data_IF_098585436869
#
_entry.id   IF_098585436869
#
_cell.length_a   1.000
_cell.length_b   1.000
_cell.length_c   1.000
_cell.angle_alpha   90.00
_cell.angle_beta   90.00
_cell.angle_gamma   90.00
#
_symmetry.space_group_name_H-M   'P 1'
#
loop_
_entity.id
_entity.type
_entity.pdbx_description
1 polymer ?
#
# COMPACT_ATOMS: atom_id res chain seq x y z
N UNK A 1 -0.07 -6.27 -19.94
CA UNK A 1 0.73 -7.27 -20.16
C UNK A 1 0.43 -8.27 -18.70
N UNK A 2 0.31 -10.14 -18.53
CA UNK A 2 0.33 -10.41 -18.04
C UNK A 2 1.90 -10.72 -17.28
N UNK A 3 2.72 -11.17 -17.97
CA UNK A 3 4.56 -11.36 -17.15
C UNK A 3 4.42 -9.53 -16.49
N UNK A 4 3.99 -8.59 -16.85
CA UNK A 4 4.50 -7.36 -16.48
C UNK A 4 3.48 -7.03 -14.61
N UNK A 5 2.23 -7.88 -14.93
CA UNK A 5 1.33 -7.89 -13.38
C UNK A 5 1.81 -8.64 -12.78
N UNK A 6 2.51 -9.63 -12.59
CA UNK A 6 3.67 -10.54 -12.09
C UNK A 6 4.58 -9.96 -11.57
N UNK A 7 4.98 -9.40 -12.48
CA UNK A 7 6.83 -8.91 -12.13
C UNK A 7 6.19 -7.79 -11.12
N UNK A 8 5.30 -6.69 -11.23
CA UNK A 8 5.25 -5.85 -10.22
C UNK A 8 5.11 -6.14 -8.50
N UNK A 9 3.93 -7.29 -8.93
CA UNK A 9 3.46 -7.90 -7.62
C UNK A 9 4.29 -8.38 -7.45
N UNK A 10 5.47 -9.12 -7.53
CA UNK A 10 6.44 -9.80 -6.87
C UNK A 10 7.53 -9.30 -6.76
N UNK A 11 8.01 -7.70 -7.43
CA UNK A 11 8.57 -6.79 -7.23
C UNK A 11 8.17 -5.87 -5.91
N UNK A 12 6.99 -5.50 -5.50
CA UNK A 12 6.11 -4.25 -4.63
C UNK A 12 6.12 -5.70 -3.55
N UNK A 13 5.08 -6.41 -3.46
CA UNK A 13 4.61 -7.24 -1.80
C UNK A 13 5.54 -7.21 -1.11
N UNK A 14 6.90 -7.81 -1.61
CA UNK A 14 7.72 -8.50 -0.66
C UNK A 14 8.07 -7.22 0.40
N UNK A 15 8.11 -6.25 -0.34
CA UNK A 15 8.87 -4.71 0.67
C UNK A 15 7.71 -3.93 1.01
N UNK A 16 6.58 -4.34 0.99
CA UNK A 16 5.22 -3.72 1.88
C UNK A 16 5.54 -3.92 3.35
N UNK A 17 5.34 -5.57 3.37
CA UNK A 17 5.72 -6.09 4.86
C UNK A 17 6.32 -7.34 4.63
N UNK A 18 7.29 -8.05 4.28
CA UNK A 18 7.39 -9.11 4.54
C UNK A 18 8.35 -9.46 4.44
N UNK A 19 9.23 -8.62 4.03
CA UNK A 19 11.33 -8.50 4.65
C UNK A 19 11.82 -7.48 5.91
N UNK A 20 12.70 -7.86 5.93
CA UNK A 20 13.22 -7.09 7.72
C UNK A 20 13.28 -5.65 7.31
N UNK A 21 13.69 -5.09 6.17
CA UNK A 21 13.34 -3.76 5.13
C UNK A 21 12.63 -3.42 5.04
N UNK A 22 11.15 -3.83 5.63
CA UNK A 22 10.10 -3.74 4.51
C UNK A 22 9.45 -2.24 4.93
N UNK A 23 8.52 -1.43 4.77
CA UNK A 23 8.14 -0.22 4.32
C UNK A 23 7.66 -0.29 5.63
N UNK A 24 6.83 -1.14 6.38
CA UNK A 24 5.77 -1.47 7.77
C UNK A 24 6.83 -1.23 8.85
N UNK A 25 8.38 -2.59 8.60
CA UNK A 25 8.91 -1.69 9.56
C UNK A 25 9.91 -0.70 9.55
N UNK A 26 10.37 -0.52 8.67
CA UNK A 26 10.73 0.84 8.79
C UNK A 26 10.22 2.06 9.37
N UNK A 27 8.40 1.43 9.29
CA UNK A 27 7.73 2.85 9.70
C UNK A 27 7.50 2.73 10.82
N UNK A 28 7.57 1.14 11.78
CA UNK A 28 7.54 1.06 13.02
C UNK A 28 8.67 1.63 13.93
N UNK A 29 10.03 1.10 13.33
CA UNK A 29 11.03 1.89 13.36
C UNK A 29 11.61 3.67 13.67
N UNK A 30 10.42 3.91 12.71
CA UNK A 30 10.64 5.57 12.81
C UNK A 30 9.64 6.32 14.08
N UNK A 31 8.65 5.54 13.64
CA UNK A 31 7.54 5.53 15.17
C UNK A 31 8.43 5.24 16.15
N UNK A 32 9.20 4.57 16.63
CA UNK A 32 9.91 4.34 18.00
C UNK A 32 11.23 5.63 18.08
N UNK A 33 11.70 6.24 16.77
CA UNK A 33 12.27 7.12 17.43
C UNK A 33 11.68 8.56 17.25
N UNK A 34 10.22 8.56 17.23
CA UNK A 34 9.53 9.93 17.28
C UNK A 34 10.25 10.41 15.93
N UNK A 35 10.06 9.64 14.58
CA UNK A 35 11.35 10.61 13.41
C UNK A 35 9.89 10.57 12.68
N UNK A 36 9.37 11.77 12.62
CA UNK A 36 7.90 12.14 11.90
C UNK A 36 8.12 12.61 10.27
N UNK A 37 9.14 12.63 9.80
CA UNK A 37 9.91 12.79 8.48
C UNK A 37 10.13 11.52 8.04
N UNK A 38 10.99 10.62 8.45
CA UNK A 38 11.11 9.53 7.72
C UNK A 38 9.77 8.31 8.03
N UNK A 39 9.18 8.83 9.11
CA UNK A 39 7.29 8.12 8.93
C UNK A 39 7.08 8.50 7.49
N UNK A 40 6.64 9.97 7.40
CA UNK A 40 5.94 10.50 6.11
C UNK A 40 6.80 9.88 4.96
N UNK A 41 8.01 9.89 4.85
CA UNK A 41 8.71 9.51 3.55
C UNK A 41 8.42 8.12 3.31
N UNK A 42 8.83 7.48 4.52
CA UNK A 42 8.29 5.45 4.58
C UNK A 42 6.86 5.53 4.11
N UNK A 43 6.35 6.18 4.53
CA UNK A 43 4.84 6.00 3.94
C UNK A 43 3.79 6.75 2.47
N UNK A 44 5.00 7.31 2.02
CA UNK A 44 4.59 7.70 0.52
C UNK A 44 5.59 6.76 0.23
N UNK A 45 6.42 6.24 0.34
CA UNK A 45 6.95 4.86 -0.44
C UNK A 45 6.02 3.86 -0.55
N UNK A 46 5.72 2.95 0.49
CA UNK A 46 4.37 2.57 0.88
C UNK A 46 3.00 2.77 0.05
N UNK A 47 2.77 3.74 -0.19
CA UNK A 47 1.55 4.27 -0.83
C UNK A 47 1.55 4.06 -2.47
N UNK A 48 3.09 4.73 -2.59
CA UNK A 48 3.37 4.69 -4.02
C UNK A 48 3.38 3.10 -4.47
N UNK A 49 4.30 2.20 -3.72
CA UNK A 49 4.06 0.36 -4.00
C UNK A 49 2.91 -0.21 -3.73
N UNK A 50 2.09 0.90 -3.38
CA UNK A 50 0.72 -0.34 -3.05
C UNK A 50 -0.34 0.31 -3.89
N UNK A 51 -0.21 1.74 -4.50
CA UNK A 51 -0.81 1.65 -5.96
C UNK A 51 -0.24 1.12 -7.21
N UNK A 52 1.01 1.08 -7.12
CA UNK A 52 1.42 0.05 -8.33
C UNK A 52 1.00 -1.34 -8.45
N UNK A 53 0.64 -1.65 -7.49
CA UNK A 53 0.33 -3.00 -6.97
C UNK A 53 -1.19 -3.20 -7.87
N UNK A 54 -1.91 -1.88 -7.16
CA UNK A 54 -3.43 -2.16 -7.34
C UNK A 54 -3.53 -1.72 -9.14
N UNK A 55 -2.99 -1.08 -9.50
CA UNK A 55 -3.21 -0.58 -10.68
C UNK A 55 -2.65 -1.84 -11.79
N UNK A 56 -1.61 -2.73 -11.59
CA UNK A 56 -0.88 -3.86 -12.11
C UNK A 56 -1.92 -5.05 -12.22
N UNK A 57 -2.93 -4.78 -11.04
CA UNK A 57 -3.79 -6.33 -10.96
C UNK A 57 -5.12 -6.01 -11.60
N UNK A 58 -5.51 -5.08 -11.91
CA UNK A 58 -6.69 -4.14 -12.74
C UNK A 58 -6.13 -3.48 -14.26
N UNK A 59 -5.26 -4.02 -14.11
CA UNK A 59 -4.72 -3.64 -15.88
C UNK A 59 -4.83 -2.36 -16.57
N UNK A 60 -4.69 -1.45 -15.44
CA UNK A 60 -4.74 0.32 -15.55
C UNK A 60 -3.23 0.56 -15.60
N UNK A 61 -3.00 1.54 -16.55
CA UNK A 61 -1.68 2.29 -15.94
C UNK A 61 -1.70 3.63 -15.05
N UNK A 62 -0.85 3.57 -14.41
CA UNK A 62 -0.37 4.64 -13.53
C UNK A 62 -0.61 6.35 -13.96
N UNK A 63 -1.34 6.84 -13.14
CA UNK A 63 -2.16 8.25 -14.01
C UNK A 63 -0.93 9.11 -13.84
N UNK A 64 0.06 8.95 -13.05
CA UNK A 64 1.30 9.90 -12.33
C UNK A 64 0.41 9.86 -10.77
N UNK A 65 1.11 10.69 -10.53
CA UNK A 65 0.33 10.63 -8.44
C UNK A 65 -0.52 11.65 -8.46
N UNK A 66 -1.44 11.76 -9.21
CA UNK A 66 -2.66 12.73 -8.97
C UNK A 66 -4.37 11.84 -8.77
N UNK A 67 -4.59 12.28 -7.32
CA UNK A 67 -5.56 11.75 -7.01
C UNK A 67 -5.84 9.94 -7.23
N UNK A 68 -4.73 9.47 -6.93
CA UNK A 68 -4.64 7.85 -6.91
C UNK A 68 -5.75 7.57 -6.41
N UNK A 69 -6.34 7.40 -5.03
CA UNK A 69 -7.25 7.13 -4.21
C UNK A 69 -8.75 6.81 -5.23
N UNK A 70 -8.77 8.58 -5.49
CA UNK A 70 -10.38 8.33 -6.82
C UNK A 70 -10.08 7.77 -7.62
N UNK A 71 -8.78 7.43 -8.50
CA UNK A 71 -9.06 7.11 -9.66
C UNK A 71 -8.76 5.76 -9.29
N UNK A 72 -8.44 4.86 -8.34
CA UNK A 72 -8.78 3.95 -7.91
C UNK A 72 -9.77 3.07 -7.70
N UNK A 73 -10.95 4.05 -7.21
CA UNK A 73 -12.41 3.90 -6.53
C UNK A 73 -13.20 4.07 -8.47
N UNK A 74 -12.65 4.79 -8.99
CA UNK A 74 -13.70 5.20 -10.44
C UNK A 74 -12.82 4.00 -11.36
N UNK A 75 -11.32 3.26 -11.41
CA UNK A 75 -11.44 2.46 -12.76
C UNK A 75 -10.37 1.34 -12.18
N UNK A 76 -10.38 0.81 -10.86
CA UNK A 76 -9.90 -0.72 -9.99
C UNK A 76 -11.19 -1.13 -9.87
N UNK A 77 -11.71 -1.98 -10.35
CA UNK A 77 -12.65 -3.27 -10.18
C UNK A 77 -12.79 -3.94 -8.58
N UNK A 78 -11.03 -4.10 -9.20
CA UNK A 78 -10.48 -5.21 -8.09
C UNK A 78 -9.62 -4.68 -7.19
N UNK A 79 -10.50 -4.27 -6.29
CA UNK A 79 -9.90 -3.92 -4.94
C UNK A 79 -10.37 -3.87 -3.67
N UNK A 80 -9.79 -3.72 -2.30
CA UNK A 80 -10.02 -4.26 -1.10
C UNK A 80 -11.47 -3.61 -1.13
N UNK A 81 -12.46 -3.90 -0.37
CA UNK A 81 -14.17 -3.11 -0.24
C UNK A 81 -13.68 -2.07 0.08
N UNK A 82 -12.84 -1.85 1.58
CA UNK A 82 -12.32 -0.56 2.25
C UNK A 82 -11.46 -0.07 2.08
N UNK A 83 -10.82 -0.11 0.73
CA UNK A 83 -9.52 0.12 0.35
C UNK A 83 -9.27 1.91 0.22
N UNK A 84 -10.61 2.48 0.30
CA UNK A 84 -10.26 4.45 0.19
C UNK A 84 -10.59 4.87 1.36
N UNK A 85 -10.77 3.85 2.69
CA UNK A 85 -11.61 4.69 3.87
C UNK A 85 -9.89 3.89 4.56
N UNK A 86 -10.13 3.00 4.11
CA UNK A 86 -8.61 2.61 4.96
C UNK A 86 -7.01 3.43 4.91
N UNK A 87 -7.31 3.58 3.48
CA UNK A 87 -6.17 4.40 3.18
C UNK A 87 -5.75 5.55 3.54
N UNK A 88 -7.41 6.41 4.01
CA UNK A 88 -7.35 7.70 4.60
C UNK A 88 -7.16 7.62 6.31
N UNK A 89 -7.23 6.74 6.84
CA UNK A 89 -6.84 6.26 7.55
C UNK A 89 -5.62 6.02 8.12
N UNK A 90 -4.63 5.62 7.13
CA UNK A 90 -3.36 5.62 7.21
C UNK A 90 -2.65 6.83 7.15
N UNK A 91 -3.05 7.81 6.26
CA UNK A 91 -2.52 9.06 6.28
C UNK A 91 -2.61 9.92 7.04
N UNK A 92 -4.48 9.65 7.57
CA UNK A 92 -4.50 10.81 9.16
C UNK A 92 -3.43 10.42 10.22
N UNK A 93 -3.42 8.97 10.26
CA UNK A 93 -2.67 8.77 11.66
C UNK A 93 -1.18 8.68 11.23
N UNK A 94 -0.84 8.86 9.71
CA UNK A 94 0.45 9.22 9.73
C UNK A 94 0.80 10.63 10.29
N UNK A 95 0.23 11.41 9.64
CA UNK A 95 0.15 12.72 9.71
C UNK A 95 0.35 13.48 11.21
N UNK A 96 -0.49 13.10 12.03
CA UNK A 96 -0.16 13.05 13.35
C UNK A 96 0.30 12.02 14.06
N UNK A 97 1.70 11.10 13.61
CA UNK A 97 2.46 10.35 14.52
C UNK A 97 1.63 9.53 15.13
N UNK A 98 0.29 8.65 15.09
CA UNK A 98 -0.70 8.68 15.93
C UNK A 98 -0.36 6.71 16.18
N UNK A 99 0.13 6.58 17.04
CA UNK A 99 0.20 5.18 17.72
C UNK A 99 -0.62 3.85 17.20
N UNK A 100 -1.84 4.36 16.50
CA UNK A 100 -2.78 3.39 15.77
C UNK A 100 -2.60 3.33 14.33
N UNK A 101 -1.55 4.05 13.93
CA UNK A 101 -0.92 3.81 12.19
C UNK A 101 -0.43 2.87 11.98
N UNK A 102 0.38 1.42 12.86
CA UNK A 102 0.58 0.54 11.98
C UNK A 102 -0.64 -0.67 12.08
N UNK A 103 -1.57 0.20 12.91
CA UNK A 103 -2.74 -1.00 13.10
C UNK A 103 -3.63 -0.29 11.78
N UNK A 104 -3.80 0.74 11.26
CA UNK A 104 -4.50 0.85 10.38
C UNK A 104 -3.42 0.67 8.73
N UNK A 105 -2.79 0.29 8.71
CA UNK A 105 -1.30 0.14 7.72
C UNK A 105 -1.65 -1.57 7.54
N UNK A 106 -1.40 -2.39 9.06
CA UNK A 106 -1.69 -3.59 8.74
C UNK A 106 -3.36 -3.79 8.13
N UNK A 107 -3.97 -3.31 8.58
CA UNK A 107 -5.47 -3.58 7.95
C UNK A 107 -5.73 -3.20 6.11
N UNK A 108 -4.87 -2.15 5.68
CA UNK A 108 -4.79 -1.78 4.24
C UNK A 108 -4.02 -3.48 3.53
N UNK A 109 -2.63 -3.31 4.22
CA UNK A 109 -2.11 -4.37 3.42
C UNK A 109 -2.49 -6.13 3.69
N UNK A 110 -3.11 -6.59 4.89
CA UNK A 110 -4.49 -7.32 4.85
C UNK A 110 -5.04 -7.31 3.70
N UNK A 111 -6.08 -6.33 3.37
CA UNK A 111 -7.28 -6.41 2.24
C UNK A 111 -6.20 -6.82 0.81
N UNK A 112 -5.55 -6.18 1.18
CA UNK A 112 -4.62 -6.19 -0.36
C UNK A 112 -3.46 -7.64 -0.75
N UNK A 113 -3.26 -8.23 0.13
CA UNK A 113 -2.82 -9.36 0.33
C UNK A 113 -3.85 -10.37 -0.09
N UNK A 114 -5.23 -10.39 0.52
CA UNK A 114 -6.58 -10.84 0.15
C UNK A 114 -7.15 -11.05 -1.12
N UNK A 115 -6.87 -9.54 -1.67
CA UNK A 115 -7.13 -9.37 -3.10
C UNK A 115 -5.93 -10.06 -4.07
N UNK A 116 -4.73 -10.23 -3.88
CA UNK A 116 -3.68 -10.45 -4.26
C UNK A 116 -3.98 -12.33 -4.09
N UNK A 117 -4.35 -13.20 -3.41
CA UNK A 117 -4.42 -14.28 -3.11
C UNK A 117 -5.74 -14.58 -4.33
N UNK A 118 -6.82 -13.82 -4.10
CA UNK A 118 -8.19 -14.32 -5.17
C UNK A 118 -7.94 -14.18 -6.53
N UNK A 119 -7.28 -13.16 -6.63
CA UNK A 119 -6.47 -13.37 -8.01
C UNK A 119 -5.14 -14.46 -8.57
N UNK A 120 -4.74 -15.14 -7.68
CA UNK A 120 -3.76 -16.12 -8.09
C UNK A 120 -2.46 -15.54 -8.03
N UNK A 121 -2.25 -14.06 -7.34
CA UNK A 121 -0.92 -13.37 -7.55
C UNK A 121 -0.34 -13.43 -6.16
N UNK A 122 -0.69 -14.21 -5.03
CA UNK A 122 0.16 -14.41 -4.09
C UNK A 122 -0.80 -15.67 -3.06
N UNK A 123 0.57 -16.34 -2.90
CA UNK A 123 0.87 -17.93 -2.52
C UNK A 123 0.04 -17.74 -0.96
#
# INVERSE_FOLDING_TARGET
PEALRHAVVAKNQPILRATLSSYRHQIAAALVRDDAVAVNHRLAAMLASYCDILFAVNRQPHPGEKRLIAFAEHHCPQRPPAMAADLRQVLAAGATMDPTLLGHLDRALDGLDALLMAEGLLA
#
